data_IF_815941915560
#
_entry.id   IF_815941915560
#
_cell.length_a   1.000
_cell.length_b   1.000
_cell.length_c   1.000
_cell.angle_alpha   90.00
_cell.angle_beta   90.00
_cell.angle_gamma   90.00
#
_symmetry.space_group_name_H-M   'P 1'
#
loop_
_entity.id
_entity.type
_entity.pdbx_description
1 polymer ?
#
# COMPACT_ATOMS: atom_id res chain seq x y z
N UNK A 1 47.03 -57.30 -0.58
CA UNK A 1 46.09 -56.58 -1.66
C UNK A 1 44.74 -56.29 -1.45
N UNK A 2 44.34 -54.53 -1.52
CA UNK A 2 42.99 -54.50 -0.66
C UNK A 2 42.42 -54.22 -1.44
N UNK A 3 40.69 -54.66 -0.84
CA UNK A 3 39.30 -54.80 -1.30
C UNK A 3 39.11 -53.36 -1.89
N UNK A 4 39.96 -52.27 -1.58
CA UNK A 4 39.81 -51.16 -1.86
C UNK A 4 39.25 -50.43 -3.49
N UNK A 5 39.94 -51.65 -4.37
CA UNK A 5 40.11 -51.05 -5.97
C UNK A 5 38.89 -51.55 -6.63
N UNK A 6 38.27 -53.03 -5.96
CA UNK A 6 36.66 -52.98 -6.88
C UNK A 6 35.82 -52.00 -6.16
N UNK A 7 35.56 -51.88 -5.17
CA UNK A 7 34.64 -50.99 -4.51
C UNK A 7 34.47 -49.31 -5.20
N UNK A 8 35.78 -48.87 -6.33
CA UNK A 8 35.76 -48.00 -6.99
C UNK A 8 34.90 -47.92 -8.12
N UNK A 9 34.92 -49.06 -8.86
CA UNK A 9 33.95 -49.55 -10.31
C UNK A 9 32.78 -49.51 -9.93
N UNK A 10 32.03 -49.71 -9.25
CA UNK A 10 30.80 -49.71 -8.86
C UNK A 10 29.74 -48.63 -8.29
N UNK A 11 30.74 -47.69 -7.76
CA UNK A 11 30.22 -46.56 -7.33
C UNK A 11 30.03 -45.88 -8.67
N UNK A 12 30.85 -45.83 -9.80
CA UNK A 12 30.86 -44.64 -11.10
C UNK A 12 29.49 -45.39 -12.12
N UNK A 13 28.51 -46.55 -11.72
CA UNK A 13 27.39 -47.01 -12.49
C UNK A 13 25.96 -46.53 -11.96
N UNK A 14 26.61 -46.31 -10.44
CA UNK A 14 25.45 -46.10 -9.75
C UNK A 14 24.69 -44.74 -9.66
N UNK A 15 25.85 -43.54 -10.20
CA UNK A 15 25.89 -41.93 -9.95
C UNK A 15 25.07 -41.76 -11.06
N UNK A 16 24.48 -42.60 -12.31
CA UNK A 16 23.90 -41.72 -13.24
C UNK A 16 22.31 -41.91 -13.11
N UNK A 17 21.70 -42.91 -11.82
CA UNK A 17 20.45 -42.89 -11.69
C UNK A 17 20.02 -42.18 -10.67
N UNK A 18 20.88 -41.73 -9.52
CA UNK A 18 19.96 -40.86 -8.34
C UNK A 18 20.74 -39.42 -8.66
N UNK A 19 20.35 -38.87 -9.71
CA UNK A 19 21.05 -37.24 -9.79
C UNK A 19 18.98 -36.80 -9.82
N UNK A 20 18.02 -37.66 -9.84
CA UNK A 20 16.68 -37.42 -9.80
C UNK A 20 16.14 -37.01 -8.25
N UNK A 21 16.71 -37.92 -7.25
CA UNK A 21 16.71 -37.78 -6.08
C UNK A 21 17.84 -37.48 -5.26
N UNK A 22 18.94 -37.03 -5.27
CA UNK A 22 19.52 -36.39 -4.77
C UNK A 22 19.51 -35.16 -4.31
N UNK A 23 18.15 -34.19 -5.46
CA UNK A 23 18.07 -32.93 -5.06
C UNK A 23 16.80 -32.66 -3.87
N UNK A 24 16.04 -33.75 -4.40
CA UNK A 24 14.70 -34.63 -2.89
C UNK A 24 15.15 -34.44 -1.56
N UNK A 25 16.27 -34.94 -1.75
CA UNK A 25 16.71 -35.29 -0.10
C UNK A 25 17.52 -34.18 0.22
N UNK A 26 18.23 -33.16 -0.66
CA UNK A 26 18.87 -32.30 -0.25
C UNK A 26 18.11 -31.02 -0.16
N UNK A 27 16.47 -31.01 -0.80
CA UNK A 27 15.41 -30.00 -0.23
C UNK A 27 14.67 -30.88 1.10
N UNK A 28 14.46 -32.24 1.22
CA UNK A 28 13.78 -32.44 2.57
C UNK A 28 14.87 -32.24 3.68
N UNK A 29 16.24 -31.65 3.54
CA UNK A 29 16.93 -31.91 4.71
C UNK A 29 17.25 -30.84 4.72
N UNK A 30 17.32 -29.71 3.85
CA UNK A 30 17.27 -28.57 4.12
C UNK A 30 15.90 -27.80 4.50
N UNK A 31 14.72 -28.43 4.20
CA UNK A 31 13.85 -28.03 4.98
C UNK A 31 13.57 -28.21 6.62
N UNK A 32 13.95 -29.52 7.06
CA UNK A 32 13.86 -29.88 7.92
C UNK A 32 14.89 -29.17 9.13
N UNK A 33 16.37 -28.95 8.54
CA UNK A 33 17.16 -27.99 9.00
C UNK A 33 16.40 -26.67 8.82
N UNK A 34 15.76 -26.24 7.88
CA UNK A 34 15.20 -24.82 7.98
C UNK A 34 14.27 -24.55 8.81
N UNK A 35 13.59 -25.28 9.18
CA UNK A 35 12.46 -25.60 10.31
C UNK A 35 12.98 -25.46 11.64
N UNK A 36 14.36 -26.10 11.90
CA UNK A 36 15.14 -25.76 13.22
C UNK A 36 15.37 -24.20 13.77
N UNK A 37 15.39 -23.24 12.07
CA UNK A 37 15.50 -22.13 11.99
C UNK A 37 14.79 -21.18 11.43
N UNK A 38 13.04 -21.79 11.22
CA UNK A 38 11.96 -20.99 11.41
C UNK A 38 11.72 -20.97 12.60
N UNK A 39 12.45 -19.50 12.96
CA UNK A 39 12.22 -18.29 13.88
C UNK A 39 10.45 -18.27 13.69
N UNK A 40 10.10 -18.62 14.89
CA UNK A 40 8.73 -18.29 15.88
C UNK A 40 8.21 -17.95 14.55
N UNK A 41 6.72 -18.98 14.48
CA UNK A 41 5.48 -18.28 13.35
C UNK A 41 5.10 -17.07 14.12
N UNK A 42 5.20 -16.10 13.18
CA UNK A 42 4.53 -14.50 13.85
C UNK A 42 3.14 -14.83 14.01
N UNK A 43 2.73 -14.56 15.21
CA UNK A 43 1.35 -14.99 15.51
C UNK A 43 0.44 -13.45 15.93
N UNK A 44 -0.30 -13.23 15.41
CA UNK A 44 -1.17 -12.14 15.83
C UNK A 44 -1.83 -11.84 17.14
N UNK A 45 -1.13 -12.69 18.09
CA UNK A 45 -1.75 -12.31 19.73
C UNK A 45 -2.28 -11.41 19.99
N UNK A 46 -2.04 -9.98 19.82
CA UNK A 46 -2.56 -8.84 20.09
C UNK A 46 -3.99 -8.78 19.55
N UNK A 47 -3.98 -9.22 18.60
CA UNK A 47 -5.39 -9.19 17.52
C UNK A 47 -6.24 -10.35 18.34
N UNK A 48 -5.44 -11.54 18.36
CA UNK A 48 -6.28 -12.89 19.28
C UNK A 48 -6.84 -12.11 20.64
N UNK A 49 -5.73 -11.22 20.95
CA UNK A 49 -6.52 -10.54 22.87
C UNK A 49 -7.71 -10.08 22.40
N UNK A 50 -7.30 -8.78 21.80
CA UNK A 50 -8.49 -7.94 21.35
C UNK A 50 -9.69 -8.70 20.91
N UNK A 51 -9.84 -9.71 19.91
CA UNK A 51 -11.05 -10.22 19.87
C UNK A 51 -11.52 -11.24 20.66
N UNK A 52 -10.97 -11.84 21.26
CA UNK A 52 -11.54 -12.83 22.56
C UNK A 52 -11.79 -11.68 24.16
N UNK A 53 -10.76 -11.61 24.24
CA UNK A 53 -10.73 -10.73 25.49
C UNK A 53 -11.45 -9.48 25.95
N UNK A 54 -11.06 -8.22 24.48
CA UNK A 54 -11.43 -7.51 24.70
C UNK A 54 -12.56 -7.04 24.23
N UNK A 55 -12.56 -7.40 23.07
CA UNK A 55 -14.20 -7.95 22.27
C UNK A 55 -14.38 -6.94 21.40
N UNK A 56 -13.49 -6.03 20.99
CA UNK A 56 -13.31 -5.11 20.52
C UNK A 56 -12.10 -4.99 19.49
N UNK A 57 -12.14 -4.93 18.13
CA UNK A 57 -11.50 -4.92 16.94
C UNK A 57 -11.64 -3.83 16.09
N UNK A 58 -10.72 -2.62 15.53
CA UNK A 58 -10.37 -1.89 14.64
C UNK A 58 -10.02 -2.24 13.64
N UNK A 59 -10.50 -2.87 12.27
CA UNK A 59 -9.61 -3.45 11.38
C UNK A 59 -9.06 -2.37 10.23
N UNK A 60 -7.53 -1.90 9.77
CA UNK A 60 -7.78 -1.06 8.51
C UNK A 60 -7.17 -1.93 7.73
N UNK A 61 -7.44 -1.10 6.27
CA UNK A 61 -7.11 -1.88 5.17
C UNK A 61 -6.68 -0.94 4.12
N UNK A 62 -5.61 -0.93 4.18
CA UNK A 62 -4.34 -0.05 3.37
C UNK A 62 -3.54 0.32 2.28
N UNK A 63 -3.95 0.21 1.34
CA UNK A 63 -3.50 -0.37 -0.07
C UNK A 63 -3.86 0.42 -1.30
N UNK A 64 -4.01 -0.26 -2.52
CA UNK A 64 -4.20 0.40 -4.07
C UNK A 64 -5.57 -0.12 -4.10
N UNK A 65 -6.17 0.30 -5.44
CA UNK A 65 -7.40 -0.32 -6.01
C UNK A 65 -7.86 -1.88 -5.70
N UNK A 66 -7.40 -2.55 -5.90
CA UNK A 66 -7.44 -4.31 -5.31
C UNK A 66 -8.02 -4.03 -3.83
N UNK A 67 -7.49 -3.48 -3.12
CA UNK A 67 -7.90 -3.03 -1.57
C UNK A 67 -9.35 -2.63 -1.60
N UNK A 68 -8.66 -1.39 -2.40
CA UNK A 68 -10.46 -0.42 -2.18
C UNK A 68 -11.55 -1.32 -2.55
N UNK A 69 -10.95 -2.28 -3.71
CA UNK A 69 -12.51 -2.99 -4.06
C UNK A 69 -12.90 -3.10 -5.87
N UNK A 70 -11.68 -2.29 -6.33
CA UNK A 70 -12.36 -2.11 -8.08
C UNK A 70 -12.34 -3.12 -8.31
N UNK A 71 -13.71 -3.69 -9.51
CA UNK A 71 -13.71 -4.48 -10.07
C UNK A 71 -14.54 -5.53 -9.46
N UNK A 72 -15.03 -5.51 -7.95
CA UNK A 72 -16.22 -5.90 -6.98
C UNK A 72 -17.22 -5.57 -7.98
N UNK A 73 -18.47 -6.34 -7.82
CA UNK A 73 -19.91 -5.68 -8.02
C UNK A 73 -20.04 -5.12 -7.47
N UNK A 74 -20.02 -5.21 -5.94
CA UNK A 74 -19.89 -4.15 -4.23
C UNK A 74 -18.86 -4.06 -3.49
N UNK A 75 -18.06 -3.00 -3.29
CA UNK A 75 -16.29 -3.24 -2.96
C UNK A 75 -17.02 -3.19 -1.53
N UNK A 76 -17.45 -2.74 -1.01
CA UNK A 76 -18.18 -2.97 0.52
C UNK A 76 -18.69 -4.22 0.49
N UNK A 77 -18.92 -5.17 -0.26
CA UNK A 77 -19.70 -6.63 0.08
C UNK A 77 -18.87 -7.91 -0.58
N UNK A 78 -18.31 -7.76 -1.89
CA UNK A 78 -17.96 -8.44 -2.46
C UNK A 78 -16.18 -8.65 -2.32
N UNK A 79 -15.77 -7.42 -2.26
CA UNK A 79 -14.35 -7.20 -2.45
C UNK A 79 -13.57 -7.94 -1.01
N UNK A 80 -12.11 -8.38 -1.21
CA UNK A 80 -11.61 -9.59 -0.28
C UNK A 80 -11.57 -8.71 1.19
N UNK A 81 -11.20 -7.33 1.27
CA UNK A 81 -11.42 -6.22 2.44
C UNK A 81 -12.74 -7.14 3.37
N UNK A 82 -14.06 -6.74 2.31
CA UNK A 82 -14.85 -6.61 2.97
C UNK A 82 -15.64 -8.55 3.13
N UNK A 83 -15.30 -9.65 2.35
CA UNK A 83 -15.29 -11.05 2.87
C UNK A 83 -14.22 -11.42 4.22
N UNK A 84 -13.37 -10.37 4.51
CA UNK A 84 -12.76 -10.98 5.40
C UNK A 84 -13.12 -10.44 6.66
N UNK A 85 -13.64 -8.94 6.41
CA UNK A 85 -14.51 -8.02 7.56
C UNK A 85 -15.70 -9.18 7.94
N UNK A 86 -16.63 -9.46 7.41
CA UNK A 86 -17.32 -10.23 7.45
C UNK A 86 -16.97 -11.98 7.98
N UNK A 87 -15.86 -12.32 7.65
CA UNK A 87 -16.05 -13.29 8.34
C UNK A 87 -14.28 -13.88 10.01
N UNK A 88 -14.21 -12.14 9.47
CA UNK A 88 -14.23 -12.15 11.09
C UNK A 88 -15.71 -12.00 12.12
N UNK A 89 -16.37 -11.31 11.53
CA UNK A 89 -17.64 -10.93 12.32
C UNK A 89 -18.27 -12.32 12.98
N UNK A 90 -18.42 -12.98 11.73
CA UNK A 90 -18.78 -14.47 12.04
C UNK A 90 -18.24 -15.67 12.88
N UNK A 91 -16.95 -15.32 12.69
CA UNK A 91 -16.02 -15.96 13.53
C UNK A 91 -15.99 -15.97 15.13
N UNK A 92 -16.04 -14.19 15.09
CA UNK A 92 -16.02 -13.69 16.70
C UNK A 92 -17.02 -13.22 16.82
N UNK A 93 -18.67 -13.54 17.00
CA UNK A 93 -20.04 -12.65 16.82
C UNK A 93 -20.18 -11.98 18.22
N UNK A 94 -19.24 -12.27 19.12
CA UNK A 94 -19.47 -11.45 20.27
C UNK A 94 -18.61 -10.25 20.42
N UNK A 95 -17.36 -9.28 19.63
CA UNK A 95 -16.66 -8.92 19.40
C UNK A 95 -17.40 -7.52 18.72
N UNK A 96 -17.29 -6.12 18.65
CA UNK A 96 -17.25 -5.32 17.95
C UNK A 96 -16.36 -4.85 17.16
N UNK A 97 -16.59 -5.34 15.66
CA UNK A 97 -15.75 -5.52 14.87
C UNK A 97 -15.51 -3.75 13.96
N UNK A 98 -15.13 -3.33 14.09
CA UNK A 98 -14.90 -1.75 12.81
C UNK A 98 -14.25 -1.76 11.70
N UNK A 99 -14.14 -1.80 10.48
CA UNK A 99 -13.71 -1.46 9.44
C UNK A 99 -13.52 -0.55 8.89
N UNK A 100 -12.30 -0.33 8.56
CA UNK A 100 -11.48 1.18 7.94
C UNK A 100 -10.58 0.66 6.88
N UNK A 101 -11.72 1.16 5.38
CA UNK A 101 -11.26 1.12 3.97
C UNK A 101 -10.51 2.32 3.87
N UNK A 102 -9.14 2.41 4.20
CA UNK A 102 -8.24 3.74 3.93
C UNK A 102 -7.52 3.73 2.92
N UNK A 103 -8.23 2.63 2.04
CA UNK A 103 -7.20 2.44 0.41
C UNK A 103 -7.69 3.33 -0.59
N UNK A 104 -6.96 3.64 -1.82
CA UNK A 104 -6.95 4.45 -2.79
C UNK A 104 -6.38 4.13 -3.87
N UNK A 105 -7.49 3.67 -4.82
CA UNK A 105 -7.30 3.58 -6.44
C UNK A 105 -5.99 4.03 -7.17
N UNK A 106 -5.08 3.58 -7.31
CA UNK A 106 -4.07 4.26 -7.95
C UNK A 106 -2.77 4.50 -7.70
N UNK A 107 -3.15 4.35 -6.23
CA UNK A 107 -1.45 4.86 -5.41
C UNK A 107 -1.01 3.79 -4.36
N UNK A 108 0.28 4.34 -4.52
CA UNK A 108 1.26 3.78 -3.93
C UNK A 108 1.59 3.95 -2.36
N UNK A 109 2.33 3.57 -1.70
CA UNK A 109 3.69 3.82 -0.60
C UNK A 109 3.70 5.52 -0.68
N UNK A 110 4.17 6.46 -1.84
CA UNK A 110 4.42 7.33 -1.86
C UNK A 110 3.32 8.59 -1.14
N UNK A 111 2.47 7.79 -1.82
CA UNK A 111 1.00 9.12 -1.71
C UNK A 111 0.86 8.37 -0.10
N UNK A 112 0.81 7.13 0.49
CA UNK A 112 0.21 6.26 1.50
C UNK A 112 1.06 7.08 2.46
N UNK A 113 2.62 7.20 2.49
CA UNK A 113 2.79 7.91 4.06
C UNK A 113 2.29 9.12 4.44
N UNK A 114 1.91 10.03 3.62
CA UNK A 114 1.43 11.31 4.05
C UNK A 114 -0.21 11.31 4.40
N UNK A 115 -0.74 10.24 3.29
CA UNK A 115 -2.33 10.44 4.07
C UNK A 115 -2.17 9.42 5.50
N UNK A 116 -1.55 8.79 5.62
CA UNK A 116 -1.71 7.83 6.70
C UNK A 116 -2.11 7.62 7.85
N UNK A 117 -2.07 9.34 8.60
CA UNK A 117 -2.66 9.63 9.78
C UNK A 117 -4.54 10.00 9.19
N UNK A 118 -4.41 11.03 8.53
CA UNK A 118 -5.89 11.01 8.01
C UNK A 118 -7.06 10.39 7.45
N UNK A 119 -5.91 8.95 7.02
CA UNK A 119 -7.27 8.10 6.52
C UNK A 119 -7.21 6.71 7.09
N UNK A 120 -6.39 6.70 8.18
CA UNK A 120 -6.36 5.11 8.76
C UNK A 120 -5.90 5.66 10.01
N UNK A 121 -4.93 6.07 10.78
CA UNK A 121 -4.63 6.07 12.15
C UNK A 121 -5.47 6.69 13.10
N UNK A 122 -6.42 7.63 12.47
CA UNK A 122 -6.72 8.44 13.32
C UNK A 122 -8.19 7.82 13.87
N UNK A 123 -8.45 6.40 13.18
CA UNK A 123 -10.24 5.73 13.85
C UNK A 123 -8.59 4.25 14.69
N UNK A 124 -7.61 4.66 15.10
CA UNK A 124 -7.22 4.05 15.91
C UNK A 124 -7.29 2.20 15.56
N UNK A 125 -6.81 1.61 14.43
CA UNK A 125 -6.32 0.12 13.76
C UNK A 125 -5.59 -0.62 14.95
N UNK A 126 -6.22 -1.49 15.09
CA UNK A 126 -5.64 -2.47 15.80
C UNK A 126 -4.94 -3.78 15.26
N UNK A 127 -5.41 -4.17 14.22
CA UNK A 127 -4.89 -4.81 12.96
C UNK A 127 -5.22 -4.37 11.27
N UNK A 128 -3.93 -4.15 10.84
CA UNK A 128 -3.71 -3.25 9.77
C UNK A 128 -3.26 -4.01 8.81
N UNK A 129 -4.24 -4.69 7.53
CA UNK A 129 -3.09 -5.33 6.50
C UNK A 129 -2.64 -4.04 5.29
N UNK A 130 -1.37 -4.27 4.74
CA UNK A 130 -0.98 -2.93 4.14
C UNK A 130 -0.52 -3.74 2.90
N UNK A 131 -1.12 -3.39 1.44
CA UNK A 131 -0.82 -3.73 0.58
C UNK A 131 -0.76 -2.40 -0.80
N UNK A 132 0.77 -2.90 -0.81
CA UNK A 132 0.94 -1.53 -2.15
C UNK A 132 1.94 -1.95 -3.18
N UNK A 133 2.45 -3.74 -3.49
CA UNK A 133 3.51 -4.23 -4.05
C UNK A 133 3.12 -3.91 -5.48
N UNK A 134 2.13 -3.94 -6.05
CA UNK A 134 1.20 -3.53 -7.03
C UNK A 134 1.60 -2.10 -7.91
N UNK A 135 1.38 -1.10 -6.51
CA UNK A 135 1.28 0.13 -7.31
C UNK A 135 2.62 0.74 -7.25
N UNK A 136 3.67 0.29 -6.29
CA UNK A 136 5.09 0.73 -5.82
C UNK A 136 6.15 0.66 -7.25
N UNK A 137 5.46 -0.17 -8.06
CA UNK A 137 6.75 -0.41 -9.35
C UNK A 137 7.14 0.47 -10.18
N UNK A 138 6.19 1.51 -9.85
CA UNK A 138 6.93 2.83 -10.78
C UNK A 138 8.20 3.63 -9.83
N UNK A 139 8.04 3.53 -8.45
CA UNK A 139 9.12 4.02 -7.57
C UNK A 139 10.44 3.29 -7.74
N UNK A 140 11.36 4.52 -7.60
CA UNK A 140 12.77 3.64 -7.80
C UNK A 140 12.73 2.97 -6.52
N UNK A 141 14.04 2.00 -6.84
CA UNK A 141 14.39 1.30 -5.39
C UNK A 141 14.23 2.16 -3.99
N UNK A 142 15.22 3.38 -3.87
CA UNK A 142 15.10 4.17 -2.89
C UNK A 142 14.31 4.54 -2.38
N UNK A 143 13.46 5.39 -3.24
CA UNK A 143 11.95 5.36 -2.93
C UNK A 143 11.17 4.54 -2.30
N UNK A 144 10.92 3.40 -2.96
CA UNK A 144 9.82 2.59 -2.34
C UNK A 144 10.22 2.08 -0.72
N UNK A 145 11.78 1.96 -0.66
CA UNK A 145 12.26 0.93 0.81
C UNK A 145 11.99 2.19 1.72
N UNK A 146 12.05 3.81 1.29
CA UNK A 146 11.45 4.65 2.17
C UNK A 146 10.52 5.14 2.57
N UNK A 147 9.74 4.70 1.36
CA UNK A 147 7.96 5.07 1.39
C UNK A 147 7.45 4.48 2.18
N UNK A 148 7.54 2.90 2.09
CA UNK A 148 7.25 2.18 2.61
C UNK A 148 7.41 1.65 3.96
N UNK A 149 8.62 1.43 4.48
CA UNK A 149 8.88 1.67 5.61
C UNK A 149 8.79 2.97 6.77
N UNK A 150 8.64 4.24 6.16
CA UNK A 150 7.98 5.11 6.95
C UNK A 150 6.70 4.79 6.94
N UNK A 151 5.62 4.00 6.45
CA UNK A 151 4.27 3.97 6.25
C UNK A 151 4.27 3.01 7.61
N UNK A 152 5.02 2.00 7.56
CA UNK A 152 5.25 0.53 8.64
C UNK A 152 5.93 1.23 10.14
N UNK A 153 7.07 2.23 10.09
CA UNK A 153 7.09 2.28 11.30
C UNK A 153 5.91 3.55 11.94
N UNK A 154 5.44 4.69 10.83
CA UNK A 154 4.19 5.21 11.62
C UNK A 154 3.26 4.66 12.04
N UNK A 155 2.76 3.61 11.84
CA UNK A 155 2.12 2.97 12.12
C UNK A 155 2.50 2.48 13.61
N UNK A 156 3.78 1.54 13.76
CA UNK A 156 4.02 0.97 14.65
C UNK A 156 4.36 2.05 15.65
N UNK A 157 5.03 3.21 16.16
CA UNK A 157 4.85 4.22 16.63
C UNK A 157 3.71 5.17 17.06
N UNK A 158 2.31 4.79 15.89
CA UNK A 158 1.69 5.37 16.53
C UNK A 158 1.15 4.68 17.89
N UNK A 159 1.09 3.10 17.66
CA UNK A 159 0.65 2.31 19.08
C UNK A 159 1.13 0.73 18.21
N UNK A 160 2.61 0.40 19.28
CA UNK A 160 3.15 -0.58 19.30
C UNK A 160 2.81 -2.14 19.38
N UNK A 161 1.40 -1.87 19.79
CA UNK A 161 0.71 -3.05 20.21
C UNK A 161 -0.07 -3.42 18.61
N UNK A 162 -0.35 -2.42 17.69
CA UNK A 162 -1.11 -2.55 16.42
C UNK A 162 -0.22 -3.81 15.77
N UNK A 163 -0.76 -4.82 14.91
CA UNK A 163 -0.12 -5.87 14.29
C UNK A 163 -0.57 -5.46 12.98
N UNK A 164 0.33 -5.61 12.03
CA UNK A 164 0.24 -5.17 10.18
C UNK A 164 0.72 -6.54 9.74
N UNK A 165 0.17 -7.09 8.72
CA UNK A 165 -0.28 -8.23 7.80
C UNK A 165 0.04 -7.70 6.60
N UNK A 166 1.68 -7.63 5.81
CA UNK A 166 1.70 -7.35 4.72
C UNK A 166 0.83 -8.32 3.51
N UNK A 167 -0.13 -7.53 2.46
CA UNK A 167 -0.26 -8.46 1.61
C UNK A 167 -0.02 -8.67 0.61
N UNK A 168 0.44 -9.26 -0.14
CA UNK A 168 0.73 -9.51 -1.86
C UNK A 168 -0.27 -10.10 -2.91
N UNK A 169 -0.47 -9.48 -3.78
CA UNK A 169 -1.60 -9.61 -4.53
C UNK A 169 -0.99 -9.61 -5.74
N UNK A 170 -1.72 -10.18 -6.80
CA UNK A 170 -1.20 -10.67 -8.49
C UNK A 170 -1.96 -9.98 -9.72
N UNK A 171 -1.14 -9.25 -10.84
CA UNK A 171 -2.02 -8.77 -11.66
C UNK A 171 -1.53 -9.32 -12.76
N UNK A 172 -2.08 -9.46 -13.83
CA UNK A 172 -1.17 -10.13 -15.64
C UNK A 172 0.29 -9.27 -15.56
N UNK A 173 0.22 -8.29 -14.87
CA UNK A 173 1.34 -7.18 -15.01
C UNK A 173 2.46 -8.15 -13.90
N UNK A 174 1.62 -8.61 -12.82
CA UNK A 174 2.92 -9.18 -12.04
C UNK A 174 3.37 -10.32 -12.30
N UNK A 175 2.60 -11.33 -13.20
CA UNK A 175 2.65 -12.73 -13.68
C UNK A 175 3.55 -12.39 -14.76
N UNK A 176 3.76 -11.81 -15.69
CA UNK A 176 4.44 -11.58 -16.67
C UNK A 176 6.15 -10.94 -16.24
N UNK A 177 5.85 -10.18 -15.30
CA UNK A 177 6.82 -9.55 -14.74
C UNK A 177 7.94 -11.20 -13.83
N UNK A 178 6.99 -11.68 -12.85
CA UNK A 178 7.72 -12.81 -12.72
C UNK A 178 8.06 -14.03 -13.47
N UNK A 179 7.17 -13.81 -14.32
CA UNK A 179 7.49 -15.50 -15.91
C UNK A 179 8.87 -14.88 -16.28
N UNK A 180 9.31 -13.78 -16.45
CA UNK A 180 10.19 -12.60 -17.34
C UNK A 180 11.70 -12.97 -16.43
N UNK A 181 11.63 -12.34 -15.06
CA UNK A 181 12.60 -11.88 -14.33
C UNK A 181 12.73 -12.68 -13.01
N UNK A 182 11.47 -14.05 -13.16
CA UNK A 182 11.72 -14.88 -11.50
C UNK A 182 11.73 -14.08 -10.37
N UNK A 183 11.47 -12.78 -10.70
CA UNK A 183 11.20 -12.21 -9.49
C UNK A 183 10.24 -10.58 -10.03
N UNK A 184 9.24 -10.07 -8.40
CA UNK A 184 8.60 -8.97 -8.80
C UNK A 184 9.33 -8.27 -7.52
N UNK A 185 10.39 -7.47 -7.95
CA UNK A 185 10.93 -6.61 -7.46
C UNK A 185 10.41 -5.69 -6.14
N UNK A 186 8.81 -5.34 -6.26
CA UNK A 186 8.17 -4.20 -5.17
C UNK A 186 8.15 -5.54 -4.53
N UNK A 187 7.27 -5.96 -4.29
CA UNK A 187 6.91 -7.75 -3.67
C UNK A 187 8.43 -8.00 -2.66
N UNK A 188 9.61 -8.52 -3.58
CA UNK A 188 10.37 -8.45 -2.49
C UNK A 188 11.25 -7.15 -1.26
N UNK A 189 10.87 -6.22 -2.18
CA UNK A 189 11.25 -5.12 -1.22
C UNK A 189 10.65 -4.96 -0.38
N UNK A 190 8.88 -4.98 -0.25
CA UNK A 190 8.33 -4.96 0.70
C UNK A 190 8.39 -6.17 1.82
N UNK A 191 8.72 -7.30 1.62
CA UNK A 191 8.97 -8.60 2.34
C UNK A 191 10.18 -8.50 2.75
N UNK A 192 11.24 -7.99 2.57
CA UNK A 192 12.38 -7.66 3.54
C UNK A 192 12.27 -6.52 4.29
N UNK A 193 11.45 -5.75 4.12
CA UNK A 193 11.08 -4.70 5.60
C UNK A 193 9.82 -5.54 6.11
N UNK A 194 8.94 -6.20 5.68
CA UNK A 194 7.96 -6.97 6.30
C UNK A 194 8.93 -8.27 7.63
N UNK A 195 9.88 -8.75 7.22
CA UNK A 195 10.58 -9.76 7.89
C UNK A 195 11.77 -9.23 8.73
N UNK A 196 12.41 -7.51 8.37
CA UNK A 196 13.24 -6.72 9.26
C UNK A 196 12.43 -6.14 10.39
N UNK A 197 10.92 -5.27 10.19
CA UNK A 197 10.67 -4.92 11.09
C UNK A 197 8.98 -6.62 11.58
N UNK A 198 9.21 -7.47 12.07
CA UNK A 198 9.19 -9.53 11.80
C UNK A 198 7.09 -9.35 11.98
N UNK A 199 7.16 -8.75 10.73
CA UNK A 199 5.70 -8.47 10.36
C UNK A 199 5.40 -9.85 9.64
N UNK A 200 3.53 -10.09 9.68
CA UNK A 200 3.49 -11.19 8.96
C UNK A 200 2.70 -11.14 7.36
N UNK A 201 3.41 -12.03 6.75
CA UNK A 201 3.36 -12.10 5.28
C UNK A 201 1.89 -12.87 4.54
N UNK A 202 0.89 -12.57 3.92
CA UNK A 202 -0.03 -13.18 3.35
C UNK A 202 0.37 -13.28 1.65
N UNK A 203 0.68 -14.01 0.87
CA UNK A 203 0.57 -14.12 -0.95
C UNK A 203 -0.32 -14.78 -1.19
N UNK A 204 -1.73 -14.08 -1.02
CA UNK A 204 -2.94 -13.93 -1.87
C UNK A 204 -2.34 -14.22 -3.32
N UNK A 205 -1.41 -13.48 -3.80
CA UNK A 205 -1.40 -13.49 -4.67
C UNK A 205 -0.75 -15.09 -6.06
N UNK A 206 -0.06 -15.92 -5.20
CA UNK A 206 0.18 -16.53 -5.45
C UNK A 206 -0.88 -17.82 -5.54
N UNK A 207 -1.91 -17.85 -4.61
CA UNK A 207 -2.93 -18.57 -4.96
C UNK A 207 -4.23 -18.24 -6.29
N UNK A 208 -4.49 -16.82 -6.19
CA UNK A 208 -4.57 -16.09 -7.48
C UNK A 208 -4.03 -16.82 -9.04
N UNK A 209 -2.76 -16.28 -8.95
CA UNK A 209 -1.79 -17.27 -10.51
C UNK A 209 -2.22 -18.61 -10.33
N UNK A 210 -2.15 -19.96 -9.04
CA UNK A 210 -2.49 -20.78 -9.33
C UNK A 210 -3.65 -20.81 -9.89
N UNK A 211 -4.71 -20.32 -9.09
CA UNK A 211 -6.48 -20.20 -10.10
C UNK A 211 -6.27 -20.31 -11.23
N UNK A 212 -5.81 -18.94 -11.77
CA UNK A 212 -5.56 -18.79 -12.95
C UNK A 212 -4.84 -19.56 -14.12
N UNK A 213 -3.91 -20.16 -13.17
CA UNK A 213 -3.11 -21.30 -14.49
C UNK A 213 -4.28 -22.37 -14.32
N UNK A 214 -4.86 -22.93 -13.72
CA UNK A 214 -5.93 -23.97 -13.93
C UNK A 214 -6.93 -23.36 -15.06
N UNK A 215 -7.26 -22.28 -15.04
CA UNK A 215 -8.26 -21.72 -16.25
C UNK A 215 -7.71 -21.77 -17.48
N UNK A 216 -6.59 -22.63 -17.59
CA UNK A 216 -5.49 -22.26 -19.06
C UNK A 216 -4.88 -20.56 -18.89
N UNK A 217 -4.64 -20.01 -18.20
CA UNK A 217 -4.31 -18.60 -17.96
C UNK A 217 -5.08 -17.64 -18.82
N UNK A 218 -6.22 -17.88 -18.09
CA UNK A 218 -7.64 -17.02 -18.76
C UNK A 218 -8.13 -16.25 -17.21
N UNK A 219 -6.93 -14.72 -17.54
CA UNK A 219 -6.94 -14.25 -16.82
C UNK A 219 -8.68 -13.16 -16.69
N UNK A 220 -9.43 -12.89 -17.76
CA UNK A 220 -10.63 -12.41 -17.64
C UNK A 220 -11.42 -12.91 -16.66
N UNK A 221 -11.53 -14.35 -16.68
CA UNK A 221 -12.44 -15.43 -15.78
C UNK A 221 -12.23 -14.80 -14.54
N UNK A 222 -11.32 -14.04 -13.73
CA UNK A 222 -11.72 -14.07 -12.12
C UNK A 222 -11.63 -12.58 -12.71
N UNK A 223 -10.73 -11.89 -12.89
CA UNK A 223 -10.77 -10.29 -13.33
C UNK A 223 -11.77 -9.25 -14.38
N UNK A 224 -12.06 -7.88 -14.17
CA UNK A 224 -12.11 -7.39 -15.38
C UNK A 224 -11.78 -6.42 -16.03
N UNK A 225 -10.56 -6.52 -16.35
CA UNK A 225 -9.24 -5.95 -16.95
C UNK A 225 -8.29 -6.51 -17.00
N UNK A 226 -7.65 -7.87 -16.22
CA UNK A 226 -6.42 -8.08 -16.25
C UNK A 226 -5.71 -7.64 -14.74
N UNK A 227 -6.45 -6.53 -14.11
CA UNK A 227 -6.20 -6.02 -13.15
C UNK A 227 -6.61 -6.44 -11.82
N UNK A 228 -7.88 -5.97 -12.05
CA UNK A 228 -9.03 -5.47 -11.03
C UNK A 228 -9.95 -6.86 -10.94
N UNK A 229 -9.57 -7.78 -9.42
CA UNK A 229 -10.47 -9.10 -9.38
C UNK A 229 -12.19 -8.90 -9.69
N UNK A 230 -13.03 -9.39 -10.02
CA UNK A 230 -14.09 -9.47 -10.20
C UNK A 230 -14.58 -10.29 -9.06
N UNK A 231 -15.70 -10.83 -8.32
CA UNK A 231 -16.22 -11.05 -7.39
C UNK A 231 -15.96 -12.53 -7.12
N UNK A 232 -15.22 -13.38 -8.13
CA UNK A 232 -15.01 -15.02 -7.91
C UNK A 232 -13.33 -14.88 -7.80
N UNK A 233 -12.88 -13.79 -8.36
CA UNK A 233 -11.53 -13.81 -7.72
C UNK A 233 -11.06 -13.25 -6.88
N UNK A 234 -12.17 -12.14 -5.91
CA UNK A 234 -11.56 -12.08 -4.71
C UNK A 234 -12.49 -12.54 -3.49
N UNK A 235 -12.51 -13.87 -4.19
CA UNK A 235 -12.86 -15.21 -3.20
C UNK A 235 -11.77 -15.37 -3.39
N UNK A 236 -10.94 -15.92 -3.90
CA UNK A 236 -9.90 -16.52 -3.93
C UNK A 236 -9.09 -15.96 -3.16
N UNK A 237 -9.09 -15.11 -3.08
CA UNK A 237 -8.22 -13.56 -2.92
C UNK A 237 -8.41 -14.10 -1.16
N UNK A 238 -9.60 -13.91 -0.88
CA UNK A 238 -10.17 -13.79 0.72
C UNK A 238 -9.72 -15.29 1.30
N UNK A 239 -10.04 -16.18 0.51
CA UNK A 239 -9.83 -17.67 0.99
C UNK A 239 -8.16 -17.81 1.68
N UNK A 240 -7.31 -17.65 0.58
CA UNK A 240 -6.18 -17.43 1.19
C UNK A 240 -5.54 -16.74 2.61
N UNK A 241 -6.42 -15.65 2.33
CA UNK A 241 -6.05 -15.04 3.54
C UNK A 241 -6.87 -15.26 4.81
N UNK A 242 -8.10 -15.81 4.65
CA UNK A 242 -8.82 -16.74 5.52
C UNK A 242 -8.35 -17.66 6.46
N UNK A 243 -7.71 -18.83 5.37
CA UNK A 243 -6.19 -19.50 5.95
C UNK A 243 -5.68 -19.59 7.03
N UNK A 244 -4.24 -17.96 6.30
CA UNK A 244 -3.60 -17.29 7.02
C UNK A 244 -4.05 -17.09 8.22
N UNK A 245 -4.83 -16.21 8.61
CA UNK A 245 -5.77 -15.79 9.95
C UNK A 245 -6.27 -16.85 10.80
N UNK A 246 -6.73 -18.21 10.16
CA UNK A 246 -7.13 -19.19 11.44
C UNK A 246 -5.66 -19.96 12.12
N UNK A 247 -4.66 -19.74 11.31
CA UNK A 247 -3.49 -20.20 11.90
C UNK A 247 -2.47 -18.91 13.11
N UNK A 248 -2.68 -17.75 12.50
CA UNK A 248 -2.09 -16.67 12.75
C UNK A 248 -3.00 -16.17 14.13
N UNK A 249 -3.84 -16.35 14.38
CA UNK A 249 -4.64 -16.36 15.39
C UNK A 249 -5.03 -17.22 16.43
N UNK A 250 -4.34 -18.22 16.10
CA UNK A 250 -4.79 -19.68 17.73
C UNK A 250 -4.01 -19.35 18.45
N UNK A 251 -3.31 -18.55 18.59
CA UNK A 251 -2.64 -18.07 20.30
C UNK A 251 -3.10 -16.87 20.65
N UNK A 252 -4.12 -16.99 22.28
CA UNK A 252 -4.63 -15.86 22.78
C UNK A 252 -3.95 -15.65 23.87
N UNK A 253 -2.78 -14.81 24.19
CA UNK A 253 -1.94 -14.12 25.27
C UNK A 253 -3.22 -13.84 26.85
N UNK A 254 -2.45 -13.35 27.48
CA UNK A 254 -3.45 -13.39 28.61
C UNK A 254 -3.32 -11.26 28.54
N UNK A 255 -1.88 -10.52 27.89
CA UNK A 255 -2.16 -9.62 27.91
C UNK A 255 -1.43 -9.31 26.67
N UNK A 256 -2.04 -7.48 26.26
CA UNK A 256 -0.96 -7.34 25.07
C UNK A 256 0.29 -7.28 25.22
N UNK A 257 1.31 -7.26 24.42
CA UNK A 257 2.61 -7.24 24.01
C UNK A 257 2.77 -5.90 23.35
N UNK A 258 3.39 -4.77 23.61
CA UNK A 258 4.11 -3.79 23.22
C UNK A 258 5.46 -4.76 22.11
N UNK A 259 5.31 -4.21 20.91
CA UNK A 259 6.70 -4.49 19.36
C UNK A 259 7.63 -3.43 20.17
N UNK A 260 8.41 -4.69 20.10
CA UNK A 260 10.27 -3.77 20.02
C UNK A 260 10.13 -3.57 18.40
N UNK A 261 10.28 -2.00 18.00
CA UNK A 261 10.36 -1.36 17.04
C UNK A 261 11.97 -1.40 16.31
N UNK A 262 12.78 -2.12 15.52
CA UNK A 262 14.00 -1.97 15.29
C UNK A 262 14.46 -0.90 14.64
N UNK A 263 15.50 -0.47 14.78
CA UNK A 263 16.11 0.42 14.12
C UNK A 263 16.09 0.46 12.40
N UNK A 264 15.23 1.78 11.70
CA UNK A 264 15.61 1.31 10.36
C UNK A 264 16.05 0.48 9.64
N UNK A 265 15.88 -0.12 8.25
CA UNK A 265 16.08 -0.72 7.76
C UNK A 265 16.84 0.39 6.31
N UNK A 266 16.42 1.19 5.98
CA UNK A 266 16.85 2.15 5.31
C UNK A 266 17.54 2.67 5.90
N UNK A 267 19.08 3.84 5.80
CA UNK A 267 19.36 5.18 6.14
C UNK A 267 18.29 5.91 6.50
N UNK A 268 18.24 6.41 7.83
CA UNK A 268 17.01 7.62 8.16
C UNK A 268 16.68 8.76 7.62
N UNK A 269 17.80 9.03 7.06
CA UNK A 269 18.21 10.69 5.80
C UNK A 269 16.65 10.10 4.78
N UNK A 270 16.86 8.50 4.21
CA UNK A 270 16.09 8.66 3.39
C UNK A 270 14.12 8.02 3.53
N UNK A 271 13.83 7.34 4.73
CA UNK A 271 12.85 7.52 5.41
C UNK A 271 11.88 9.28 5.58
N UNK A 272 11.29 9.41 4.20
CA UNK A 272 10.11 10.27 4.83
C UNK A 272 9.13 10.29 5.39
N UNK A 273 8.98 11.53 6.52
CA UNK A 273 7.65 11.75 7.18
C UNK A 273 6.55 12.53 7.41
N UNK A 274 5.96 11.57 6.17
CA UNK A 274 4.84 12.51 5.62
C UNK A 274 4.06 12.99 6.39
N UNK A 275 3.38 14.45 6.33
CA UNK A 275 2.30 14.70 6.82
C UNK A 275 1.05 15.43 5.53
N UNK A 276 -0.56 15.23 5.70
CA UNK A 276 -1.03 15.71 5.04
C UNK A 276 -1.90 16.69 5.49
N UNK A 277 -1.52 17.92 4.95
CA UNK A 277 -1.96 19.10 5.89
C UNK A 277 -3.41 19.44 4.66
N UNK A 278 -4.46 19.82 5.92
CA UNK A 278 -5.91 20.36 5.20
C UNK A 278 -5.83 21.58 4.42
N UNK A 279 -5.95 21.99 3.05
CA UNK A 279 -5.73 23.25 3.02
C UNK A 279 -7.44 24.23 3.22
N UNK A 280 -8.18 23.39 3.68
CA UNK A 280 -9.17 24.34 4.18
C UNK A 280 -8.55 24.85 5.26
N UNK A 281 -7.87 24.64 6.61
CA UNK A 281 -7.50 24.71 7.59
C UNK A 281 -6.67 26.39 7.69
N UNK A 282 -6.24 26.87 6.80
CA UNK A 282 -5.40 27.65 5.97
C UNK A 282 -6.30 29.07 5.07
N UNK A 283 -7.65 28.63 4.89
CA UNK A 283 -8.43 29.60 4.33
C UNK A 283 -8.70 30.81 4.52
N UNK A 284 -8.69 31.16 5.85
CA UNK A 284 -8.70 32.50 6.80
C UNK A 284 -7.75 34.06 6.11
N UNK A 285 -7.78 34.67 5.63
CA UNK A 285 -7.92 35.94 4.85
C UNK A 285 -7.02 35.74 3.30
N UNK A 286 -7.28 34.42 3.06
CA UNK A 286 -6.82 33.93 1.38
C UNK A 286 -7.76 34.59 0.88
N UNK A 287 -7.39 35.68 -0.76
CA UNK A 287 -8.62 36.31 -1.72
C UNK A 287 -8.59 34.91 -2.55
N UNK A 288 -9.20 35.06 -3.11
CA UNK A 288 -9.72 34.31 -4.44
C UNK A 288 -9.74 32.90 -3.91
N UNK A 289 -10.24 32.30 -3.21
CA UNK A 289 -9.56 30.86 -2.94
C UNK A 289 -11.53 30.73 -1.70
N UNK A 290 -12.14 30.02 -1.75
CA UNK A 290 -13.13 29.62 -1.22
C UNK A 290 -13.55 28.13 -0.64
N UNK A 291 -14.21 27.62 0.10
CA UNK A 291 -14.64 26.54 0.56
C UNK A 291 -15.68 25.89 0.09
N UNK A 292 -15.58 25.20 -0.01
CA UNK A 292 -16.68 23.70 -1.07
C UNK A 292 -17.49 22.73 0.27
N UNK A 293 -17.95 23.21 0.72
CA UNK A 293 -18.64 21.84 1.56
C UNK A 293 -19.73 21.17 0.48
N UNK A 294 -18.71 20.46 -0.48
CA UNK A 294 -19.47 19.45 -0.90
C UNK A 294 -18.30 18.48 -1.02
N UNK A 295 -19.33 17.09 -0.75
CA UNK A 295 -18.00 15.70 -0.91
C UNK A 295 -17.30 15.53 -2.65
N UNK A 296 -16.56 15.50 -2.38
CA UNK A 296 -15.46 14.60 -3.56
C UNK A 296 -15.82 13.55 -3.76
N UNK A 297 -16.40 12.57 -4.48
CA UNK A 297 -17.03 11.18 -4.27
C UNK A 297 -17.02 10.96 -2.78
N UNK A 298 -16.81 9.64 -2.12
CA UNK A 298 -16.82 9.17 -1.33
C UNK A 298 -16.01 8.91 -0.12
N UNK A 299 -14.43 10.35 -0.34
CA UNK A 299 -13.62 10.42 -0.47
C UNK A 299 -13.19 11.54 0.78
N UNK A 300 -13.32 12.69 0.52
CA UNK A 300 -13.27 13.88 0.58
C UNK A 300 -14.78 14.53 1.10
N UNK A 301 -14.94 14.95 2.24
CA UNK A 301 -16.73 15.74 2.78
C UNK A 301 -16.36 16.87 1.95
N UNK A 302 -15.34 17.59 1.82
CA UNK A 302 -14.93 18.71 1.55
C UNK A 302 -13.82 18.77 0.71
N UNK A 303 -13.77 20.27 -0.07
CA UNK A 303 -12.44 21.11 -0.77
C UNK A 303 -12.14 22.64 -0.64
N UNK A 304 -11.28 22.81 -1.47
CA UNK A 304 -11.02 24.55 -1.24
C UNK A 304 -11.15 24.53 -2.84
N UNK A 305 -11.39 25.33 -3.54
CA UNK A 305 -11.76 25.72 -4.96
C UNK A 305 -11.28 27.66 -5.07
N UNK A 306 -10.31 28.03 -6.03
CA UNK A 306 -10.38 29.31 -6.41
C UNK A 306 -11.48 30.38 -7.31
N UNK A 307 -11.43 31.43 -7.40
CA UNK A 307 -12.09 32.02 -7.73
C UNK A 307 -11.92 32.38 -9.51
N UNK A 308 -10.90 32.00 -9.60
CA UNK A 308 -10.43 31.81 -11.25
C UNK A 308 -8.55 32.46 -11.25
N UNK A 309 -8.67 33.13 -12.62
CA UNK A 309 -7.75 33.17 -12.97
C UNK A 309 -6.49 34.50 -11.79
N UNK A 310 -4.96 33.90 -11.73
CA UNK A 310 -4.25 34.93 -10.84
C UNK A 310 -4.85 35.07 -9.43
N UNK A 311 -5.88 33.95 -8.93
CA UNK A 311 -6.10 33.62 -7.46
C UNK A 311 -4.62 32.72 -7.07
N UNK A 312 -4.70 33.54 -5.77
CA UNK A 312 -3.31 33.47 -4.97
C UNK A 312 -3.36 32.84 -3.55
N UNK A 313 -2.51 31.89 -3.24
CA UNK A 313 -2.39 31.62 -1.51
C UNK A 313 -1.30 31.13 -1.47
N UNK A 314 -0.97 31.45 -0.26
CA UNK A 314 0.45 31.30 0.08
C UNK A 314 0.70 30.16 1.10
N UNK A 315 1.79 29.43 1.21
CA UNK A 315 1.61 27.93 2.73
C UNK A 315 3.28 28.23 2.78
N UNK A 316 3.44 28.07 4.51
CA UNK A 316 4.56 28.03 4.92
C UNK A 316 4.66 26.65 5.23
N UNK A 317 6.01 26.17 5.39
CA UNK A 317 6.17 24.68 5.87
C UNK A 317 7.09 24.35 6.08
N UNK A 318 7.75 23.31 7.36
CA UNK A 318 8.73 22.81 7.46
C UNK A 318 9.46 21.67 7.16
N UNK A 319 10.19 21.19 5.96
CA UNK A 319 10.61 19.99 5.18
C UNK A 319 11.36 20.05 4.31
N UNK A 320 11.15 18.62 3.28
CA UNK A 320 12.43 18.81 2.30
C UNK A 320 11.76 18.61 1.27
N UNK A 321 10.11 18.44 1.44
CA UNK A 321 9.23 17.88 0.30
C UNK A 321 7.71 18.64 -0.04
N UNK A 322 7.65 19.46 -0.54
CA UNK A 322 6.33 19.58 -0.70
C UNK A 322 5.38 19.21 -1.94
N UNK A 323 4.77 18.75 -2.18
CA UNK A 323 3.26 17.92 -2.56
C UNK A 323 1.74 18.75 -2.82
N UNK A 324 1.09 18.80 -3.62
CA UNK A 324 -0.26 19.22 -3.68
C UNK A 324 -1.14 17.77 -4.30
N UNK A 325 -2.13 17.74 -3.40
CA UNK A 325 -3.54 16.88 -3.87
C UNK A 325 -4.52 17.67 -3.95
N UNK A 326 -5.07 17.49 -4.83
CA UNK A 326 -5.98 18.13 -5.86
C UNK A 326 -7.06 17.33 -6.52
N UNK A 327 -8.47 18.24 -7.29
CA UNK A 327 -9.27 17.74 -7.79
C UNK A 327 -8.65 17.75 -9.51
N UNK A 328 -7.89 16.90 -10.31
CA UNK A 328 -8.58 16.72 -11.55
C UNK A 328 -9.72 16.69 -12.60
N UNK A 329 -10.37 17.58 -13.15
CA UNK A 329 -11.76 17.53 -13.67
C UNK A 329 -11.13 17.98 -15.36
N UNK A 330 -12.79 18.32 -15.75
CA UNK A 330 -12.49 18.72 -17.28
C UNK A 330 -12.68 20.03 -17.32
N UNK A 331 -12.74 20.97 -15.93
CA UNK A 331 -12.65 22.21 -16.08
C UNK A 331 -11.26 22.42 -15.35
N UNK A 332 -10.26 21.67 -15.31
CA UNK A 332 -9.10 21.87 -14.23
C UNK A 332 -7.59 22.48 -15.18
N UNK A 333 -7.09 23.60 -14.34
CA UNK A 333 -6.05 24.36 -15.26
C UNK A 333 -5.07 24.01 -14.54
N UNK A 334 -3.64 25.19 -15.04
CA UNK A 334 -2.68 25.26 -14.79
C UNK A 334 -2.38 25.97 -13.17
N UNK A 335 -1.84 25.07 -12.34
CA UNK A 335 -0.99 25.90 -11.29
C UNK A 335 0.12 26.48 -11.08
N UNK A 336 0.83 27.50 -11.04
CA UNK A 336 2.20 28.06 -11.07
C UNK A 336 2.29 27.73 -9.49
N UNK A 337 3.30 27.27 -9.35
CA UNK A 337 4.03 26.64 -8.09
C UNK A 337 5.60 27.51 -7.60
N UNK A 338 5.81 28.91 -6.84
CA UNK A 338 7.02 28.96 -6.58
C UNK A 338 7.51 28.97 -5.34
N UNK A 339 8.81 28.21 -5.17
CA UNK A 339 9.25 28.10 -4.08
C UNK A 339 10.36 28.98 -3.73
N UNK A 340 10.03 29.57 -2.36
CA UNK A 340 10.80 30.74 -1.88
C UNK A 340 11.06 31.73 -2.39
N UNK A 341 10.31 32.03 -3.65
CA UNK A 341 10.34 33.06 -4.55
C UNK A 341 11.20 33.33 -5.50
N UNK A 342 12.08 31.66 -5.70
CA UNK A 342 12.96 31.97 -6.96
C UNK A 342 12.61 30.80 -7.97
N UNK A 343 12.48 29.65 -7.72
CA UNK A 343 12.18 28.75 -8.51
C UNK A 343 10.31 28.46 -8.63
N UNK A 344 10.08 28.43 -10.22
CA UNK A 344 8.60 28.29 -10.49
C UNK A 344 8.09 27.09 -11.36
N UNK A 345 7.47 26.25 -10.63
CA UNK A 345 6.76 25.26 -11.36
C UNK A 345 5.55 25.36 -11.75
N UNK A 346 4.77 25.37 -13.36
CA UNK A 346 3.52 24.93 -13.68
C UNK A 346 3.02 23.64 -13.95
N UNK A 347 2.26 23.77 -13.26
CA UNK A 347 1.40 22.01 -12.64
C UNK A 347 -0.09 22.01 -13.40
N UNK A 348 0.02 21.19 -14.40
CA UNK A 348 -1.32 20.44 -15.15
C UNK A 348 -1.94 20.04 -13.58
N UNK A 349 -3.18 20.61 -13.62
CA UNK A 349 -4.17 19.89 -12.85
C UNK A 349 -5.08 18.77 -13.47
N UNK A 350 -4.82 18.51 -14.89
CA UNK A 350 -5.51 18.27 -15.90
C UNK A 350 -4.78 16.86 -16.48
N UNK A 351 -5.43 15.75 -17.41
CA UNK A 351 -4.99 14.72 -18.16
C UNK A 351 -6.04 13.88 -19.12
N UNK A 352 -5.89 13.26 -19.56
CA UNK A 352 -6.61 13.10 -21.00
C UNK A 352 -7.95 12.13 -20.89
N UNK A 353 -7.97 11.40 -19.40
CA UNK A 353 -9.18 10.71 -18.46
C UNK A 353 -9.52 12.02 -17.85
N UNK A 354 -9.60 13.26 -17.82
CA UNK A 354 -10.38 14.23 -17.19
C UNK A 354 -11.92 14.69 -18.12
N UNK A 355 -11.60 14.37 -19.83
CA UNK A 355 -12.58 14.21 -20.08
C UNK A 355 -13.88 13.46 -19.94
N UNK A 356 -13.69 12.22 -19.59
CA UNK A 356 -14.91 11.55 -18.82
C UNK A 356 -14.98 11.61 -17.85
N UNK A 357 -14.28 11.80 -16.73
CA UNK A 357 -14.80 11.44 -15.22
C UNK A 357 -13.55 12.53 -14.49
N UNK A 358 -13.92 13.19 -13.20
CA UNK A 358 -13.29 13.60 -12.26
C UNK A 358 -12.44 12.66 -11.71
N UNK A 359 -11.41 12.86 -11.07
CA UNK A 359 -10.40 12.25 -9.92
C UNK A 359 -9.86 12.96 -9.25
N UNK A 360 -9.18 11.84 -8.06
CA UNK A 360 -8.12 12.75 -7.25
C UNK A 360 -6.87 12.67 -8.03
N UNK A 361 -5.84 13.32 -7.78
CA UNK A 361 -4.80 13.42 -8.51
C UNK A 361 -3.78 14.24 -7.50
N UNK A 362 -2.05 13.62 -7.22
CA UNK A 362 -1.43 14.67 -6.25
C UNK A 362 0.41 14.68 -7.34
N UNK A 363 1.02 15.57 -6.75
CA UNK A 363 2.06 15.75 -7.86
C UNK A 363 3.22 16.21 -6.47
N UNK A 364 3.98 16.16 -6.48
CA UNK A 364 5.66 17.03 -5.71
C UNK A 364 6.24 17.55 -6.83
N UNK A 365 5.76 18.90 -7.43
CA UNK A 365 6.59 19.39 -7.62
C UNK A 365 8.01 19.96 -6.87
N UNK A 366 8.20 19.91 -5.52
CA UNK A 366 9.59 20.28 -5.47
C UNK A 366 9.87 18.54 -3.94
N UNK A 367 11.06 17.95 -4.45
CA UNK A 367 11.14 16.76 -3.74
C UNK A 367 12.89 16.97 -3.13
N UNK A 368 13.24 16.64 -2.19
CA UNK A 368 14.83 16.83 -1.98
C UNK A 368 15.37 18.25 -2.10
N UNK A 369 14.50 19.19 -1.37
CA UNK A 369 14.93 20.43 -1.07
C UNK A 369 15.74 20.23 -0.09
N UNK A 370 16.60 21.71 0.06
CA UNK A 370 17.44 22.13 1.88
C UNK A 370 15.98 21.55 2.83
N UNK A 371 16.73 21.19 3.94
CA UNK A 371 15.68 20.63 5.12
C UNK A 371 15.73 22.09 5.76
N UNK A 372 14.49 22.92 5.85
CA UNK A 372 14.80 23.94 6.58
C UNK A 372 12.88 24.37 6.53
N UNK A 373 12.64 25.43 6.47
CA UNK A 373 11.63 26.27 6.62
C UNK A 373 11.26 26.87 4.97
N UNK A 374 10.62 26.93 4.49
CA UNK A 374 10.06 27.67 3.09
C UNK A 374 8.90 27.97 2.86
N UNK A 375 8.79 28.82 1.65
CA UNK A 375 7.47 29.22 1.57
C UNK A 375 7.29 29.00 -0.01
N UNK A 376 5.71 28.06 0.17
CA UNK A 376 5.32 28.46 -1.41
C UNK A 376 4.45 29.35 -1.63
N UNK A 377 4.23 29.96 -2.73
CA UNK A 377 3.25 30.66 -3.33
C UNK A 377 2.74 30.00 -4.36
N UNK A 378 1.07 29.69 -4.46
CA UNK A 378 0.23 29.09 -5.70
C UNK A 378 -0.36 30.05 -6.04
N UNK A 379 -0.18 30.33 -7.52
CA UNK A 379 -1.16 30.89 -7.98
C UNK A 379 -1.41 30.46 -9.41
N UNK A 380 -2.91 30.22 -9.81
CA UNK A 380 -3.85 29.85 -10.66
C UNK A 380 -2.91 30.53 -12.10
N UNK A 381 -2.63 29.84 -13.13
CA UNK A 381 -2.40 30.20 -13.85
C UNK A 381 -3.39 31.22 -15.32
N UNK A 382 -3.23 31.70 -16.15
CA UNK A 382 -3.83 32.18 -17.05
C UNK A 382 -3.57 31.00 -18.55
N UNK A 383 -3.34 29.90 -18.67
CA UNK A 383 -3.04 28.98 -18.77
C UNK A 383 -3.51 27.74 -18.75
N UNK A 384 -4.21 26.67 -19.64
CA UNK A 384 -4.90 25.32 -19.08
C UNK A 384 -4.27 24.75 -20.26
N UNK A 385 -4.25 23.39 -20.26
CA UNK A 385 -4.68 22.48 -21.28
C UNK A 385 -5.12 22.75 -22.56
N UNK A 386 -4.71 22.52 -23.65
CA UNK A 386 -5.58 22.38 -24.53
C UNK A 386 -7.05 22.07 -24.99
N UNK A 387 -7.56 21.05 -24.28
CA UNK A 387 -8.44 20.57 -23.98
C UNK A 387 -9.39 20.46 -23.02
N UNK A 388 -8.75 21.49 -21.61
CA UNK A 388 -9.17 21.82 -20.87
C UNK A 388 -10.30 22.87 -20.89
N UNK A 389 -11.49 22.95 -20.11
CA UNK A 389 -12.53 23.71 -20.58
C UNK A 389 -12.48 24.63 -19.59
N UNK A 390 -11.89 25.00 -18.47
CA UNK A 390 -11.62 25.96 -17.52
C UNK A 390 -9.45 26.20 -16.88
N UNK A 391 -9.86 26.97 -16.25
CA UNK A 391 -8.31 27.68 -15.32
C UNK A 391 -9.07 27.20 -14.12
N UNK A 392 -9.77 26.42 -13.68
CA UNK A 392 -10.27 25.88 -12.21
C UNK A 392 -9.07 25.43 -11.73
N UNK A 393 -8.69 25.24 -10.34
CA UNK A 393 -8.15 24.34 -9.20
C UNK A 393 -8.91 24.50 -8.08
N UNK A 394 -9.06 23.33 -7.43
CA UNK A 394 -9.10 22.75 -6.18
C UNK A 394 -8.65 21.38 -5.86
N UNK A 395 -8.15 22.04 -4.34
CA UNK A 395 -7.63 21.33 -3.65
C UNK A 395 -8.05 20.74 -2.59
N UNK A 396 -7.19 19.46 -1.99
CA UNK A 396 -8.01 18.73 -0.54
C UNK A 396 -6.71 19.26 0.60
N UNK A 397 -5.40 18.99 0.24
CA UNK A 397 -4.34 18.81 0.92
C UNK A 397 -2.94 19.63 0.64
N UNK A 398 -1.87 20.01 0.77
CA UNK A 398 -1.17 20.03 0.99
C UNK A 398 0.22 18.72 1.73
N UNK A 399 1.30 17.94 1.02
CA UNK A 399 1.76 16.53 1.06
C UNK A 399 3.02 17.18 1.63
N UNK A 400 3.83 17.53 3.00
CA UNK A 400 5.21 17.96 3.39
C UNK A 400 5.53 16.54 3.89
N UNK A 401 6.68 16.60 3.72
CA UNK A 401 7.99 15.99 4.73
C UNK A 401 9.53 16.24 4.70
#
# INVERSE_FOLDING_TARGET
MDKARQKRIIWLFLSNALSKYGLLFRCIHLYETNLKYLKEVIMLTNTAYRLNKEKKLTVGFFGGSITEGAGATSWDNTSWRALITKDLRKTYPEAEIKAVNAAVGGTGSDLGLYRLEHDLLKYEPNLIFIEFATNDQELSYKEQFGCYESCLRQILYRDPTTEIVCVFVATKATEEKLLKFGEFRTRVAESVLAYHYGLDMIDSGENFRYAIAKSGGDWMKYTTDETHPNDEGYIIYAAAIKDALTRLLAEIPETLTEKTIPAPYTDEKNIPCGKFVEVRDMLEGVSGWHFVNKPFKKRFPYYVSADGIGSEMKFEFDGSTFGIYWIMDNESGILDVTLDGKETKSLSAWDEYCKSFSRAGYVFPFKEIEKGHHTVTLRVSDKKDEQSLGNKISLFAFLIS
#
